data_IF_715601736313
#
_entry.id   IF_715601736313
#
_cell.length_a   1.000
_cell.length_b   1.000
_cell.length_c   1.000
_cell.angle_alpha   90.00
_cell.angle_beta   90.00
_cell.angle_gamma   90.00
#
_symmetry.space_group_name_H-M   'P 1'
#
loop_
_entity.id
_entity.type
_entity.pdbx_description
1 polymer ?
#
# COMPACT_ATOMS: atom_id res chain seq x y z
N UNK A 1 4.55 13.22 -9.27
CA UNK A 1 4.41 12.12 -10.14
C UNK A 1 4.47 13.14 -11.57
N UNK A 2 3.24 14.61 -11.93
CA UNK A 2 3.61 15.02 -12.90
C UNK A 2 5.08 15.27 -13.13
N UNK A 3 6.09 15.96 -12.73
CA UNK A 3 7.46 16.41 -12.95
C UNK A 3 8.29 15.09 -13.13
N UNK A 4 7.95 14.25 -12.88
CA UNK A 4 9.07 12.94 -12.73
C UNK A 4 8.69 12.24 -14.27
N UNK A 5 7.40 12.37 -14.82
CA UNK A 5 6.82 11.83 -16.28
C UNK A 5 7.45 13.18 -17.47
N UNK A 6 7.82 14.61 -17.20
CA UNK A 6 8.21 15.27 -17.94
C UNK A 6 10.03 15.76 -17.55
N UNK A 7 10.50 15.14 -16.93
CA UNK A 7 12.06 14.45 -16.92
C UNK A 7 12.49 14.93 -16.10
N UNK A 8 11.75 16.11 -14.93
CA UNK A 8 12.20 16.41 -13.61
C UNK A 8 12.28 15.91 -13.07
N UNK A 9 13.08 14.99 -12.55
CA UNK A 9 13.25 13.56 -11.55
C UNK A 9 13.69 13.99 -10.36
N UNK A 10 14.86 14.65 -10.87
CA UNK A 10 14.97 14.96 -8.90
C UNK A 10 14.48 16.56 -8.44
N UNK A 11 13.69 16.83 -9.10
CA UNK A 11 12.25 18.25 -8.37
C UNK A 11 11.10 17.11 -7.97
N UNK A 12 11.11 16.43 -8.53
CA UNK A 12 9.74 15.33 -8.23
C UNK A 12 10.01 14.58 -7.14
N UNK A 13 11.44 13.88 -6.87
CA UNK A 13 11.72 13.21 -5.26
C UNK A 13 11.91 14.12 -4.35
N UNK A 14 12.22 15.26 -4.78
CA UNK A 14 12.78 16.49 -3.75
C UNK A 14 11.29 16.96 -2.95
N UNK A 15 10.17 17.20 -4.02
CA UNK A 15 8.76 17.37 -3.52
C UNK A 15 8.24 15.81 -2.94
N UNK A 16 8.47 14.95 -2.97
CA UNK A 16 7.98 13.34 -2.29
C UNK A 16 8.72 13.47 -0.94
N UNK A 17 9.99 13.22 -1.24
CA UNK A 17 10.60 13.85 0.39
C UNK A 17 10.02 14.38 1.26
N UNK A 18 9.70 15.85 0.64
CA UNK A 18 9.08 16.91 1.38
C UNK A 18 7.86 16.57 1.93
N UNK A 19 7.22 15.69 1.49
CA UNK A 19 5.73 15.20 1.76
C UNK A 19 5.81 14.31 2.49
N UNK A 20 6.71 13.08 2.13
CA UNK A 20 6.95 12.04 3.60
C UNK A 20 7.53 12.29 4.50
N UNK A 21 8.62 13.58 4.62
CA UNK A 21 9.09 14.04 5.83
C UNK A 21 8.18 14.92 6.93
N UNK A 22 7.09 15.62 6.02
CA UNK A 22 6.10 16.59 6.62
C UNK A 22 4.96 15.48 7.09
N UNK A 23 4.64 14.51 6.76
CA UNK A 23 3.40 13.33 7.50
C UNK A 23 4.50 12.49 8.24
N UNK A 24 5.76 12.52 8.55
CA UNK A 24 5.97 11.38 9.64
C UNK A 24 6.24 12.53 11.06
N UNK A 25 6.67 13.83 10.82
CA UNK A 25 6.89 14.51 11.45
C UNK A 25 5.22 14.70 12.53
N UNK A 26 4.53 14.66 11.32
CA UNK A 26 2.95 14.70 11.95
C UNK A 26 2.35 13.70 12.73
N UNK A 27 3.35 12.19 12.37
CA UNK A 27 2.95 11.19 12.90
C UNK A 27 1.88 10.38 12.01
N UNK A 28 1.30 10.61 10.89
CA UNK A 28 0.18 10.38 10.37
C UNK A 28 0.15 8.27 9.86
N UNK A 29 0.83 8.06 10.46
CA UNK A 29 1.26 6.87 10.77
C UNK A 29 0.71 5.90 11.93
N UNK A 30 0.27 6.66 12.79
CA UNK A 30 -0.14 6.22 14.12
C UNK A 30 -1.32 6.20 13.92
N UNK A 31 -2.35 5.17 14.36
CA UNK A 31 -3.78 5.50 14.75
C UNK A 31 -4.52 6.64 15.67
N UNK A 32 -3.94 7.67 16.59
CA UNK A 32 -4.54 8.54 16.64
C UNK A 32 -4.22 9.79 16.17
N UNK A 33 -3.83 9.56 15.18
CA UNK A 33 -3.57 11.14 14.05
C UNK A 33 -4.77 11.38 13.80
N UNK A 34 -5.58 10.60 13.20
CA UNK A 34 -6.31 10.35 12.19
C UNK A 34 -7.94 11.32 13.39
N UNK A 35 -7.93 10.36 14.66
CA UNK A 35 -8.95 10.76 15.22
C UNK A 35 -8.52 11.89 15.97
N UNK A 36 -7.43 12.46 15.86
CA UNK A 36 -7.21 14.00 16.64
C UNK A 36 -7.53 14.80 15.97
N UNK A 37 -6.75 14.78 14.25
CA UNK A 37 -6.97 15.73 13.32
C UNK A 37 -8.18 15.94 12.64
N UNK A 38 -8.97 14.96 12.50
CA UNK A 38 -10.39 14.81 11.64
C UNK A 38 -11.66 15.28 12.96
N UNK A 39 -11.75 15.68 13.91
CA UNK A 39 -12.74 15.98 14.90
C UNK A 39 -13.42 14.80 14.71
N UNK A 40 -15.06 15.55 14.90
CA UNK A 40 -15.82 14.27 14.43
C UNK A 40 -16.33 14.17 13.12
N UNK A 41 -15.62 14.53 12.51
CA UNK A 41 -15.62 14.07 11.13
C UNK A 41 -15.51 13.25 9.95
N UNK A 42 -16.23 11.83 9.77
CA UNK A 42 -15.97 10.22 9.69
C UNK A 42 -14.99 10.24 8.21
N UNK A 43 -14.96 11.30 6.98
CA UNK A 43 -14.94 11.76 6.11
C UNK A 43 -13.11 12.63 6.47
N UNK A 44 -13.35 13.53 7.53
CA UNK A 44 -12.22 13.61 7.02
C UNK A 44 -10.91 12.82 7.71
N UNK A 45 -11.51 12.21 9.06
CA UNK A 45 -10.72 11.19 9.70
C UNK A 45 -10.28 10.04 8.27
N UNK A 46 -10.83 9.90 7.44
CA UNK A 46 -10.57 8.70 5.69
C UNK A 46 -9.54 9.34 5.23
N UNK A 47 -9.40 10.95 4.96
CA UNK A 47 -8.64 11.28 4.11
C UNK A 47 -7.53 11.66 4.32
N UNK A 48 -7.27 11.30 5.76
CA UNK A 48 -6.07 11.12 6.66
C UNK A 48 -5.28 10.06 6.41
N UNK A 49 -6.41 8.99 6.28
CA UNK A 49 -5.61 7.67 6.68
C UNK A 49 -5.21 7.47 5.21
N UNK A 50 -5.90 7.94 4.25
CA UNK A 50 -5.66 7.28 2.43
C UNK A 50 -4.56 8.51 2.22
N UNK A 51 -4.25 9.62 2.87
CA UNK A 51 -2.67 10.71 2.75
C UNK A 51 -2.21 9.83 3.13
N UNK A 52 -2.26 8.99 4.25
CA UNK A 52 -0.72 8.35 4.34
C UNK A 52 -0.69 6.84 3.72
N UNK A 53 -1.50 6.39 3.57
CA UNK A 53 -1.07 5.26 2.23
C UNK A 53 -1.00 5.55 1.16
N UNK A 54 -1.42 6.81 0.46
CA UNK A 54 -0.58 6.83 -0.67
C UNK A 54 0.44 7.78 -0.66
N UNK A 55 0.81 8.00 0.41
CA UNK A 55 2.31 8.84 0.55
C UNK A 55 3.35 7.14 0.55
N UNK A 56 2.80 6.22 1.25
CA UNK A 56 3.49 5.03 1.69
C UNK A 56 3.72 4.14 -0.01
N UNK A 57 2.53 3.80 -0.44
CA UNK A 57 2.53 3.35 -1.80
C UNK A 57 3.24 4.60 -3.13
N UNK A 58 3.38 5.20 -3.16
CA UNK A 58 4.10 6.30 -4.43
C UNK A 58 5.59 6.40 -3.73
N UNK A 59 5.53 5.93 -2.19
CA UNK A 59 7.37 6.24 -1.97
C UNK A 59 8.39 4.48 -2.71
N UNK A 60 7.14 3.53 -2.51
CA UNK A 60 7.38 1.92 -2.58
C UNK A 60 7.50 2.47 -4.54
N UNK A 61 6.93 2.66 -5.15
CA UNK A 61 6.66 3.34 -6.85
C UNK A 61 7.57 4.16 -7.02
N UNK A 62 8.39 5.27 -6.77
CA UNK A 62 9.68 5.53 -6.64
C UNK A 62 10.89 4.86 -6.38
N UNK A 63 10.82 3.87 -5.44
CA UNK A 63 12.30 3.05 -5.13
C UNK A 63 12.10 1.95 -6.39
N UNK A 64 11.06 1.29 -6.30
CA UNK A 64 10.84 0.63 -7.77
C UNK A 64 11.70 1.21 -9.12
N UNK A 65 11.27 2.38 -9.20
CA UNK A 65 11.50 2.61 -10.73
C UNK A 65 13.13 3.44 -10.92
N UNK A 66 13.28 3.99 -9.80
CA UNK A 66 14.71 4.51 -9.52
C UNK A 66 15.55 3.04 -9.32
N UNK A 67 15.17 2.25 -9.27
CA UNK A 67 15.94 1.49 -8.50
C UNK A 67 16.87 1.13 -7.26
N UNK A 68 16.18 2.25 -6.21
CA UNK A 68 16.59 2.99 -5.07
C UNK A 68 15.99 1.32 -3.73
N UNK A 69 16.84 0.94 -2.85
CA UNK A 69 16.36 0.40 -1.90
C UNK A 69 16.36 1.10 -0.39
N UNK A 70 16.24 2.45 -1.05
CA UNK A 70 15.76 3.28 0.19
C UNK A 70 13.86 3.25 0.82
N UNK A 71 13.54 2.33 0.78
CA UNK A 71 11.82 2.57 1.39
C UNK A 71 11.77 2.97 2.74
N UNK A 72 12.23 4.30 2.87
CA UNK A 72 12.03 4.99 4.17
C UNK A 72 10.63 4.54 5.30
N UNK A 73 9.58 4.81 4.42
CA UNK A 73 8.13 4.91 4.89
C UNK A 73 7.89 2.84 5.43
N UNK A 74 8.71 2.31 4.81
CA UNK A 74 8.54 0.74 5.01
C UNK A 74 8.99 0.25 6.47
N UNK A 75 10.19 1.02 6.69
CA UNK A 75 10.58 0.80 8.12
C UNK A 75 9.96 1.79 8.78
N UNK A 76 8.82 1.86 9.05
CA UNK A 76 7.75 2.45 10.01
C UNK A 76 7.14 1.94 10.46
N UNK A 77 6.91 1.71 12.20
CA UNK A 77 6.04 0.73 12.66
C UNK A 77 4.44 1.44 12.62
N UNK A 78 3.82 1.44 11.73
CA UNK A 78 2.65 1.89 11.04
C UNK A 78 1.49 0.89 11.79
N UNK A 79 0.51 1.94 12.53
CA UNK A 79 -0.30 1.50 13.28
C UNK A 79 -1.89 2.02 12.78
N UNK A 80 -1.83 3.19 11.72
CA UNK A 80 -2.72 3.95 10.97
C UNK A 80 -3.69 2.67 10.62
N UNK A 81 -4.86 2.63 10.64
CA UNK A 81 -5.76 1.75 9.61
C UNK A 81 -6.16 1.30 8.60
N UNK A 82 -6.53 0.57 7.99
CA UNK A 82 -6.75 0.76 6.05
C UNK A 82 -7.46 1.47 5.99
N UNK A 83 -8.02 2.36 4.84
CA UNK A 83 -8.74 2.89 4.13
C UNK A 83 -9.89 2.08 3.63
N UNK A 84 -11.11 2.53 3.89
CA UNK A 84 -12.28 1.74 3.26
C UNK A 84 -12.65 1.63 1.34
N UNK A 85 -13.41 1.18 0.78
CA UNK A 85 -14.06 1.58 -0.19
C UNK A 85 -14.07 2.56 -1.28
N UNK A 86 -13.65 3.19 -2.38
CA UNK A 86 -14.08 4.51 -3.02
C UNK A 86 -15.43 4.22 -2.56
N UNK A 87 -16.55 3.56 -2.66
CA UNK A 87 -18.07 3.87 -2.79
C UNK A 87 -18.32 4.39 -1.27
N UNK A 88 -17.84 4.01 -0.52
CA UNK A 88 -17.92 4.27 0.71
C UNK A 88 -17.36 5.56 1.30
N UNK A 89 -16.71 5.93 0.42
CA UNK A 89 -15.62 7.31 0.69
C UNK A 89 -16.09 8.07 -0.16
N UNK A 90 -16.67 8.02 -1.18
CA UNK A 90 -17.38 8.84 -2.17
C UNK A 90 -18.95 9.20 -1.78
N UNK A 91 -19.68 8.65 -1.36
CA UNK A 91 -20.73 8.66 -0.57
C UNK A 91 -20.86 9.16 1.18
N UNK A 92 -19.56 9.26 1.94
CA UNK A 92 -19.18 9.76 3.10
C UNK A 92 -19.37 8.92 3.97
N UNK A 93 -20.48 7.74 3.78
CA UNK A 93 -20.91 6.51 4.48
C UNK A 93 -19.65 5.82 5.17
N UNK A 94 -18.41 6.12 6.21
CA UNK A 94 -17.37 5.72 6.38
C UNK A 94 -17.39 4.21 7.13
N UNK A 95 -17.03 3.23 6.83
CA UNK A 95 -17.27 2.05 8.00
C UNK A 95 -16.57 2.26 8.97
N UNK A 96 -16.76 1.60 10.13
CA UNK A 96 -15.12 1.35 11.13
C UNK A 96 -14.31 0.92 10.57
N UNK A 97 -13.23 1.49 10.63
CA UNK A 97 -11.64 1.26 10.06
C UNK A 97 -11.45 -0.47 10.53
N UNK A 98 -10.46 -0.90 9.37
CA UNK A 98 -10.06 -2.14 9.99
C UNK A 98 -8.19 -2.33 9.97
N UNK A 99 -7.28 -2.79 10.86
CA UNK A 99 -6.15 -2.84 11.47
C UNK A 99 -5.62 -3.55 10.13
N UNK A 100 -4.25 -3.34 10.29
CA UNK A 100 -3.32 -3.81 9.22
C UNK A 100 -3.15 -5.70 10.21
N UNK A 101 -3.28 -5.68 10.67
CA UNK A 101 -2.63 -7.18 11.89
C UNK A 101 -4.62 -7.92 11.17
N UNK A 102 -5.68 -7.34 11.12
CA UNK A 102 -6.68 -8.25 11.02
C UNK A 102 -6.61 -8.68 9.54
N UNK A 103 -6.13 -7.98 8.64
CA UNK A 103 -5.26 -7.84 7.08
C UNK A 103 -4.74 -8.82 6.59
N UNK A 104 -3.62 -9.26 7.93
CA UNK A 104 -2.65 -9.36 8.01
C UNK A 104 -2.80 -11.40 7.91
N UNK A 105 -3.73 -11.41 8.84
CA UNK A 105 -4.38 -12.71 9.60
C UNK A 105 -5.69 -12.94 8.82
N UNK A 106 -6.33 -12.51 7.70
CA UNK A 106 -7.66 -12.49 7.46
C UNK A 106 -8.31 -14.13 7.61
N UNK A 107 -7.02 -15.35 6.64
CA UNK A 107 -7.28 -16.32 6.47
C UNK A 107 -7.25 -17.51 7.90
N UNK A 108 -7.04 -16.64 8.91
CA UNK A 108 -7.52 -17.52 10.42
C UNK A 108 -8.64 -16.85 11.25
N UNK A 109 -9.41 -15.86 10.33
CA UNK A 109 -10.26 -15.15 10.85
C UNK A 109 -11.42 -16.31 10.73
N UNK A 110 -12.55 -16.48 11.88
CA UNK A 110 -13.48 -17.44 12.25
C UNK A 110 -15.03 -16.66 10.58
N UNK A 111 -14.58 -15.54 10.59
CA UNK A 111 -15.50 -14.96 9.38
C UNK A 111 -14.79 -14.68 8.04
N UNK A 112 -15.90 -14.36 7.14
CA UNK A 112 -15.39 -13.69 5.98
C UNK A 112 -15.70 -12.33 6.12
N UNK A 113 -13.86 -11.70 6.67
CA UNK A 113 -14.26 -10.38 6.50
C UNK A 113 -13.94 -9.64 4.93
N UNK A 114 -14.66 -8.77 4.71
CA UNK A 114 -14.44 -7.39 3.74
C UNK A 114 -13.61 -6.71 3.97
N UNK A 115 -12.33 -6.55 2.67
CA UNK A 115 -11.62 -5.35 2.53
C UNK A 115 -11.60 -4.91 1.75
N UNK A 116 -11.38 -3.60 1.48
CA UNK A 116 -11.56 -2.39 0.15
C UNK A 116 -10.02 -2.78 -0.73
N UNK A 117 -10.64 -2.90 -1.99
CA UNK A 117 -9.31 -2.70 -3.17
C UNK A 117 -7.99 -1.69 -2.50
N UNK A 118 -8.08 -0.95 -1.69
CA UNK A 118 -6.92 0.04 -0.71
C UNK A 118 -6.21 -1.18 -0.37
N UNK A 119 -6.80 -1.53 0.27
CA UNK A 119 -5.87 -2.38 1.26
C UNK A 119 -5.54 -3.81 0.79
N UNK A 120 -6.16 -4.36 -0.52
CA UNK A 120 -5.43 -5.34 -1.14
C UNK A 120 -4.14 -4.62 -1.91
N UNK A 121 -3.64 -3.39 -2.60
CA UNK A 121 -3.00 -2.46 -3.09
C UNK A 121 -1.97 -2.35 -2.13
N UNK A 122 -2.28 -2.15 -0.67
CA UNK A 122 -1.85 -2.09 0.31
C UNK A 122 -0.52 -3.26 0.34
N UNK A 123 -1.06 -4.03 0.90
CA UNK A 123 -0.36 -5.94 0.35
C UNK A 123 0.75 -5.89 -0.25
N UNK A 124 -0.05 -5.85 -1.96
CA UNK A 124 0.51 -5.57 -2.70
C UNK A 124 1.95 -5.32 -2.65
N UNK A 125 1.83 -3.65 -2.71
CA UNK A 125 2.88 -3.14 -1.90
C UNK A 125 3.75 -3.60 -1.03
N UNK A 126 3.66 -4.31 0.22
CA UNK A 126 3.95 -4.72 0.94
C UNK A 126 5.14 -5.93 0.29
N UNK A 127 4.56 -7.03 -0.32
CA UNK A 127 4.96 -7.94 -0.75
C UNK A 127 5.99 -7.16 -1.79
N UNK A 128 5.81 -6.53 -2.57
CA UNK A 128 6.93 -5.94 -3.75
C UNK A 128 8.03 -5.02 -2.66
N UNK A 129 7.93 -4.67 -1.41
CA UNK A 129 8.73 -4.07 -0.94
C UNK A 129 9.56 -4.87 0.20
N UNK A 130 9.07 -5.95 0.42
CA UNK A 130 9.84 -7.16 1.20
C UNK A 130 10.76 -7.80 0.08
N UNK A 131 10.47 -7.75 -1.57
CA UNK A 131 11.36 -8.40 -2.33
C UNK A 131 12.20 -7.76 -2.54
N UNK A 132 12.00 -6.27 -2.61
CA UNK A 132 13.17 -5.50 -3.26
C UNK A 132 14.40 -5.39 -1.85
N UNK A 133 13.20 -4.93 -0.42
CA UNK A 133 14.54 -5.40 0.89
C UNK A 133 15.41 -6.55 0.60
N UNK A 134 14.57 -7.75 0.46
CA UNK A 134 15.58 -8.90 0.23
C UNK A 134 16.50 -9.17 -0.45
N UNK A 135 16.28 -8.56 -1.69
CA UNK A 135 17.62 -8.44 -2.99
C UNK A 135 19.25 -7.95 -2.09
N UNK A 136 19.99 -9.31 -2.38
CA UNK A 136 21.48 -8.75 -1.73
C UNK A 136 21.99 -8.09 -2.62
N UNK A 137 22.84 -7.11 -1.87
CA UNK A 137 23.60 -5.59 -2.47
C UNK A 137 25.55 -5.64 -3.16
N UNK A 138 25.45 -7.64 -2.95
CA UNK A 138 26.54 -8.04 -3.68
C UNK A 138 26.76 -9.33 -3.80
N UNK A 139 27.11 -9.68 -4.50
CA UNK A 139 27.15 -11.45 -5.43
C UNK A 139 27.19 -12.23 -3.89
N UNK A 140 26.94 -12.71 -3.63
CA UNK A 140 26.82 -14.49 -2.70
C UNK A 140 25.70 -15.44 -3.56
N UNK A 141 25.95 -15.50 -4.78
CA UNK A 141 25.54 -16.85 -5.70
C UNK A 141 24.25 -18.04 -4.50
N UNK A 142 24.40 -18.19 -3.42
CA UNK A 142 24.01 -18.78 -2.36
C UNK A 142 22.98 -18.37 -1.58
N UNK A 143 23.10 -17.28 -1.04
CA UNK A 143 21.84 -16.36 -0.76
C UNK A 143 20.45 -16.41 -1.52
N UNK A 144 20.86 -16.62 -2.78
CA UNK A 144 19.86 -15.82 -4.18
C UNK A 144 18.74 -16.42 -3.96
N UNK A 145 19.12 -17.96 -4.06
CA UNK A 145 17.69 -18.73 -3.77
C UNK A 145 16.68 -18.62 -2.80
N UNK A 146 17.19 -18.81 -1.76
CA UNK A 146 16.47 -18.49 -0.73
C UNK A 146 15.64 -16.90 -0.63
N UNK A 147 16.24 -16.42 -0.90
CA UNK A 147 15.77 -14.77 -0.73
C UNK A 147 14.47 -14.52 -2.13
N UNK A 148 14.86 -15.07 -3.25
CA UNK A 148 13.85 -15.17 -4.39
C UNK A 148 12.68 -15.65 -3.86
N UNK A 149 12.72 -17.48 -3.20
CA UNK A 149 11.35 -17.85 -2.79
C UNK A 149 10.80 -17.38 -1.40
N UNK A 150 11.82 -16.66 -0.74
CA UNK A 150 10.73 -15.96 0.04
C UNK A 150 9.46 -15.05 -0.62
N UNK A 151 10.79 -13.80 -1.44
CA UNK A 151 9.41 -12.89 -2.31
C UNK A 151 8.27 -13.74 -3.26
N UNK A 152 8.69 -15.09 -3.57
CA UNK A 152 7.69 -15.63 -4.77
C UNK A 152 6.80 -16.13 -3.65
N UNK A 153 6.78 -16.51 -2.34
CA UNK A 153 5.48 -17.16 -1.85
C UNK A 153 5.14 -16.43 -1.04
N UNK A 154 5.59 -14.46 -0.98
CA UNK A 154 4.91 -13.88 -0.45
C UNK A 154 3.72 -13.05 -1.63
N UNK A 155 4.25 -13.24 -3.13
CA UNK A 155 3.46 -12.80 -3.77
C UNK A 155 2.20 -13.73 -4.40
N UNK A 156 2.47 -14.98 -4.46
CA UNK A 156 1.89 -16.33 -4.51
C UNK A 156 0.52 -16.22 -3.11
N UNK A 157 0.75 -15.96 -1.76
CA UNK A 157 0.17 -15.88 -0.57
C UNK A 157 -0.83 -14.43 -0.93
N UNK A 158 -0.32 -13.23 -1.48
CA UNK A 158 -1.59 -12.48 -1.87
C UNK A 158 -2.46 -12.87 -2.65
N UNK A 159 -2.01 -13.40 -3.91
CA UNK A 159 -2.93 -13.93 -5.03
C UNK A 159 -3.66 -14.68 -4.61
N UNK A 160 -2.93 -16.18 -4.09
CA UNK A 160 -4.21 -17.04 -3.29
C UNK A 160 -5.56 -16.86 -2.12
N UNK A 161 -5.06 -15.51 -1.43
CA UNK A 161 -5.50 -14.85 -0.65
C UNK A 161 -6.83 -13.91 -1.11
N UNK A 162 -6.39 -13.73 -2.23
CA UNK A 162 -7.65 -12.74 -2.83
C UNK A 162 -8.70 -13.14 -3.03
N UNK A 163 -9.69 -12.65 -2.52
CA UNK A 163 -11.77 -13.34 -2.86
C UNK A 163 -11.69 -13.43 -4.41
N UNK A 164 -13.11 -14.07 -5.25
CA UNK A 164 -13.06 -14.16 -6.26
C UNK A 164 -13.50 -13.10 -6.64
N UNK A 165 -13.88 -11.85 -6.19
CA UNK A 165 -14.53 -10.70 -7.11
C UNK A 165 -13.51 -9.63 -7.34
N UNK A 166 -12.05 -9.71 -6.26
CA UNK A 166 -11.06 -8.94 -6.48
C UNK A 166 -9.82 -9.82 -7.25
N UNK A 167 -9.99 -11.10 -8.35
CA UNK A 167 -9.38 -11.67 -8.92
C UNK A 167 -9.76 -11.01 -10.81
N UNK A 168 -10.82 -10.43 -10.63
CA UNK A 168 -11.29 -9.74 -11.99
C UNK A 168 -11.15 -8.05 -11.90
N UNK A 169 -9.86 -7.21 -12.36
CA UNK A 169 -9.95 -5.80 -12.44
C UNK A 169 -11.18 -5.22 -13.48
N UNK A 170 -11.81 -6.01 -14.33
CA UNK A 170 -12.94 -5.20 -14.43
C UNK A 170 -13.88 -5.59 -14.46
N UNK A 171 -15.14 -5.10 -13.90
CA UNK A 171 -16.37 -5.70 -13.65
C UNK A 171 -17.35 -5.85 -14.80
N UNK A 172 -18.29 -6.71 -14.27
CA UNK A 172 -19.22 -7.27 -15.79
C UNK A 172 -19.89 -6.04 -16.41
N UNK A 173 -19.53 -4.77 -15.82
CA UNK A 173 -20.47 -3.36 -16.63
C UNK A 173 -19.47 -2.55 -17.39
N UNK A 174 -18.29 -3.36 -17.01
CA UNK A 174 -16.75 -2.66 -17.93
C UNK A 174 -15.97 -1.68 -17.25
N UNK A 175 -16.56 -1.21 -15.64
CA UNK A 175 -15.75 -0.78 -15.05
C UNK A 175 -14.02 -1.03 -13.98
N UNK A 176 -13.44 -0.24 -14.06
CA UNK A 176 -11.86 -0.69 -13.76
C UNK A 176 -11.89 -0.03 -12.31
N UNK A 177 -11.94 -1.58 -11.44
CA UNK A 177 -10.99 -1.01 -10.11
C UNK A 177 -9.62 -0.71 -10.48
N UNK A 178 -9.37 0.72 -10.30
CA UNK A 178 -8.18 1.17 -10.62
C UNK A 178 -6.94 0.78 -9.62
N UNK A 179 -7.32 0.36 -8.53
CA UNK A 179 -6.82 0.30 -7.24
C UNK A 179 -6.32 -1.53 -7.25
N UNK A 180 -6.88 -2.00 -7.52
CA UNK A 180 -6.85 -3.70 -7.94
C UNK A 180 -6.07 -3.59 -9.26
N UNK A 181 -6.37 -2.99 -10.48
CA UNK A 181 -5.66 -2.74 -11.33
C UNK A 181 -3.85 -2.63 -10.96
N UNK A 182 -3.80 -1.55 -10.28
CA UNK A 182 -2.91 -1.11 -9.86
C UNK A 182 -1.84 -2.32 -8.86
N UNK A 183 -2.46 -3.08 -7.99
CA UNK A 183 -2.38 -3.95 -7.22
C UNK A 183 -1.59 -5.04 -8.06
N UNK A 184 -2.21 -5.71 -9.21
CA UNK A 184 -2.16 -7.12 -10.08
C UNK A 184 -0.98 -6.58 -10.56
N UNK A 185 -0.88 -5.21 -11.63
CA UNK A 185 -0.08 -4.45 -11.85
C UNK A 185 1.54 -4.57 -11.24
N UNK A 186 0.99 -4.49 -10.00
CA UNK A 186 2.90 -4.11 -9.41
C UNK A 186 3.20 -5.67 -8.69
N UNK A 187 2.34 -7.28 -8.73
CA UNK A 187 2.35 -8.36 -8.59
C UNK A 187 2.93 -9.11 -9.76
N UNK A 188 2.40 -8.28 -11.02
CA UNK A 188 3.17 -9.40 -12.58
C UNK A 188 3.83 -8.69 -13.18
N UNK A 189 4.50 -7.78 -12.77
CA UNK A 189 5.39 -7.27 -13.71
C UNK A 189 6.93 -8.23 -13.89
#
# INVERSE_FOLDING_TARGET
MALFWYDYKVDAKLQMDMATNLAIDLQMFRLEFAAAQGADDPVLRESWRRTWWMLYIVDAYYAGTLGTTNLRVVNIDITVELPCDESDYESGNIPAPRTLQEFNCREFSPKTIHFSSFAYLIGAVQCAAAAISATPTVEAEECSTHIIQIADCSLDGWRLLLPPDRKQIITETGEIDELMFQAHLLIHV
#
